data_IF_903098707506
#
_entry.id   IF_903098707506
#
_cell.length_a   1.000
_cell.length_b   1.000
_cell.length_c   1.000
_cell.angle_alpha   90.00
_cell.angle_beta   90.00
_cell.angle_gamma   90.00
#
_symmetry.space_group_name_H-M   'P 1'
#
loop_
_entity.id
_entity.type
_entity.pdbx_description
1 polymer ?
#
# COMPACT_ATOMS: atom_id res chain seq x y z
N UNK A 1 -11.05 17.17 -13.95
CA UNK A 1 -11.21 15.80 -13.69
C UNK A 1 -9.60 15.08 -12.79
N UNK A 2 -8.94 14.58 -11.90
CA UNK A 2 -7.73 13.57 -12.03
C UNK A 2 -7.53 12.12 -12.13
N UNK A 3 -6.75 11.59 -13.10
CA UNK A 3 -6.59 10.29 -13.30
C UNK A 3 -5.80 9.77 -12.16
N UNK A 4 -5.80 8.75 -11.53
CA UNK A 4 -4.89 8.24 -10.61
C UNK A 4 -4.58 6.96 -10.87
N UNK A 5 -3.40 6.43 -11.20
CA UNK A 5 -3.09 5.11 -11.04
C UNK A 5 -2.06 4.74 -10.10
N UNK A 6 -2.79 3.68 -9.34
CA UNK A 6 -2.16 3.14 -7.78
C UNK A 6 -1.88 2.15 -7.57
N UNK A 7 -1.34 1.36 -7.31
CA UNK A 7 -1.28 0.04 -6.73
C UNK A 7 -2.69 -0.57 -6.26
N UNK A 8 -2.68 -2.27 -5.83
CA UNK A 8 -3.93 -2.88 -5.69
C UNK A 8 -3.71 -3.41 -4.53
N UNK A 9 -3.04 -2.80 -3.43
CA UNK A 9 -2.79 -3.40 -1.90
C UNK A 9 -3.40 -2.09 -0.93
N UNK A 10 -3.10 -2.09 0.04
CA UNK A 10 -3.93 -1.18 1.04
C UNK A 10 -2.91 -0.15 0.83
N UNK A 11 -1.90 -0.04 0.51
CA UNK A 11 -1.38 1.37 0.36
C UNK A 11 -1.92 2.01 -0.91
N UNK A 12 -1.94 1.27 -2.12
CA UNK A 12 -2.56 2.00 -3.27
C UNK A 12 -3.80 2.42 -3.01
N UNK A 13 -4.45 1.81 -2.33
CA UNK A 13 -5.78 1.83 -2.24
C UNK A 13 -6.17 2.84 -0.83
N UNK A 14 -5.25 3.39 -0.18
CA UNK A 14 -5.11 4.34 0.77
C UNK A 14 -4.70 5.83 -0.15
N UNK A 15 -4.15 5.61 -0.90
CA UNK A 15 -4.33 6.89 -2.16
C UNK A 15 -4.98 6.83 -2.87
N UNK A 16 -5.80 5.81 -3.04
CA UNK A 16 -7.28 5.97 -3.82
C UNK A 16 -8.43 6.44 -3.00
N UNK A 17 -8.54 6.39 -2.01
CA UNK A 17 -9.52 6.93 -0.25
C UNK A 17 -8.95 8.49 -0.54
N UNK A 18 -7.55 9.09 -0.28
CA UNK A 18 -7.41 10.24 0.06
C UNK A 18 -7.79 11.11 -1.61
N UNK A 19 -7.16 10.78 -2.63
CA UNK A 19 -7.51 11.15 -4.12
C UNK A 19 -9.33 11.91 -3.93
N UNK A 20 -10.05 10.55 -3.19
CA UNK A 20 -11.60 10.74 -3.34
C UNK A 20 -11.75 12.18 -2.37
N UNK A 21 -11.25 11.84 -1.43
CA UNK A 21 -11.62 12.71 -0.26
C UNK A 21 -11.00 14.57 -0.72
N UNK A 22 -9.70 14.54 -1.33
CA UNK A 22 -9.71 15.63 -1.75
C UNK A 22 -10.18 16.20 -2.91
N UNK A 23 -10.58 15.66 -3.86
CA UNK A 23 -11.05 16.21 -5.18
C UNK A 23 -12.78 15.66 -5.47
N UNK A 24 -12.91 14.71 -3.99
CA UNK A 24 -14.41 14.39 -4.98
C UNK A 24 -14.53 12.79 -5.70
N UNK A 25 -15.52 12.78 -5.11
CA UNK A 25 -15.57 10.66 -5.71
C UNK A 25 -16.05 10.73 -7.28
N UNK A 26 -16.87 11.92 -7.59
CA UNK A 26 -17.11 11.67 -9.17
C UNK A 26 -16.08 12.46 -9.92
N UNK A 27 -14.94 12.72 -9.63
CA UNK A 27 -13.56 13.81 -10.60
C UNK A 27 -12.36 12.92 -10.26
N UNK A 28 -12.41 11.59 -9.70
CA UNK A 28 -11.31 10.79 -9.93
C UNK A 28 -11.25 9.66 -10.69
N UNK A 29 -10.86 9.36 -11.35
CA UNK A 29 -11.25 8.01 -12.37
C UNK A 29 -9.75 7.44 -11.91
N UNK A 30 -9.97 6.11 -10.82
CA UNK A 30 -8.93 5.36 -10.61
C UNK A 30 -8.50 3.84 -11.30
N UNK A 31 -7.68 3.75 -11.60
CA UNK A 31 -7.08 3.06 -12.32
C UNK A 31 -5.92 2.43 -11.42
N UNK A 32 -6.24 0.73 -10.91
CA UNK A 32 -5.53 0.18 -10.01
C UNK A 32 -4.52 -1.01 -10.93
N UNK A 33 -3.32 -1.18 -10.74
CA UNK A 33 -2.34 -1.58 -11.44
C UNK A 33 -1.31 -2.45 -10.79
N UNK A 34 -0.90 -3.70 -11.26
CA UNK A 34 0.41 -4.51 -10.78
C UNK A 34 1.32 -3.62 -11.69
N UNK A 35 2.73 -4.44 -11.00
CA UNK A 35 4.32 -3.92 -11.72
C UNK A 35 3.98 -4.35 -13.32
N UNK A 36 3.61 -5.54 -13.92
CA UNK A 36 3.43 -5.76 -15.20
C UNK A 36 2.40 -5.09 -16.13
N UNK A 37 1.44 -4.52 -15.21
CA UNK A 37 0.60 -3.47 -16.01
C UNK A 37 1.08 -2.16 -16.30
N UNK A 38 1.46 -1.64 -15.29
CA UNK A 38 1.61 -0.05 -15.00
C UNK A 38 2.08 1.09 -16.08
N UNK A 39 2.98 -0.02 -16.97
CA UNK A 39 3.97 1.16 -17.87
C UNK A 39 2.73 1.05 -19.08
N UNK A 40 1.94 -0.07 -19.42
CA UNK A 40 1.04 0.21 -20.67
C UNK A 40 0.09 0.39 -19.88
N UNK A 41 -0.74 0.74 -18.85
CA UNK A 41 -1.75 1.54 -18.84
C UNK A 41 -1.67 2.88 -19.11
N UNK A 42 -0.42 3.53 -18.09
CA UNK A 42 0.35 4.83 -18.42
C UNK A 42 0.57 4.98 -19.47
N UNK A 43 0.93 4.12 -20.39
CA UNK A 43 0.92 4.77 -21.81
C UNK A 43 0.04 4.87 -22.77
N UNK A 44 -0.71 3.75 -22.28
CA UNK A 44 -2.35 4.13 -22.85
C UNK A 44 -2.68 5.23 -22.87
N UNK A 45 -3.09 5.89 -21.36
CA UNK A 45 -3.34 7.15 -21.15
C UNK A 45 -2.91 8.31 -22.02
N UNK A 46 -1.39 8.27 -21.52
CA UNK A 46 -0.48 9.07 -22.14
C UNK A 46 -0.77 9.29 -24.17
N UNK A 47 -1.05 8.43 -24.38
CA UNK A 47 -1.61 9.11 -26.29
C UNK A 47 -2.73 8.66 -26.12
N UNK A 48 -3.84 8.69 -24.86
CA UNK A 48 -5.24 9.32 -25.32
C UNK A 48 -5.42 10.88 -25.23
N UNK A 49 -6.72 11.24 -26.06
CA UNK A 49 -7.15 12.60 -26.21
C UNK A 49 -7.53 13.36 -25.13
N UNK A 50 -6.94 12.43 -23.93
CA UNK A 50 -7.74 12.80 -22.17
C UNK A 50 -6.88 13.55 -21.78
N UNK A 51 -6.91 14.89 -21.03
CA UNK A 51 -5.93 15.99 -20.84
C UNK A 51 -6.30 16.00 -18.96
N UNK A 52 -6.72 15.18 -17.78
CA UNK A 52 -6.63 15.18 -16.91
C UNK A 52 -5.42 15.11 -16.04
N UNK A 53 -5.25 15.78 -15.15
CA UNK A 53 -4.21 15.57 -14.35
C UNK A 53 -3.68 14.49 -13.95
N UNK A 54 -2.45 14.06 -13.99
CA UNK A 54 -2.46 12.27 -13.80
C UNK A 54 -1.55 11.93 -12.58
N UNK A 55 -1.98 11.39 -11.62
CA UNK A 55 -1.38 10.75 -10.12
C UNK A 55 -0.85 9.60 -9.97
N UNK A 56 0.59 9.35 -10.21
CA UNK A 56 0.67 7.56 -10.04
C UNK A 56 1.09 7.84 -8.52
N UNK A 57 0.74 6.76 -7.62
CA UNK A 57 1.40 6.47 -6.21
C UNK A 57 1.28 5.21 -6.05
N UNK A 58 2.09 4.98 -4.95
CA UNK A 58 2.51 3.30 -4.57
C UNK A 58 3.06 2.75 -5.54
N UNK A 59 3.37 3.26 -6.49
CA UNK A 59 3.98 2.04 -7.90
C UNK A 59 4.54 3.44 -9.05
N UNK A 60 5.60 2.79 -10.01
CA UNK A 60 6.33 3.38 -10.32
C UNK A 60 6.45 2.96 -11.94
N UNK A 61 6.08 3.82 -12.80
CA UNK A 61 6.63 3.66 -14.45
C UNK A 61 8.22 3.29 -14.58
N UNK A 62 8.89 2.85 -15.64
CA UNK A 62 9.86 3.10 -16.24
C UNK A 62 10.77 4.17 -16.79
N UNK A 63 11.74 4.33 -16.33
CA UNK A 63 12.26 5.46 -17.11
C UNK A 63 12.04 5.93 -18.38
N UNK A 64 11.69 5.07 -19.97
CA UNK A 64 11.70 5.33 -20.98
C UNK A 64 10.37 6.33 -21.26
N UNK A 65 9.57 5.87 -20.15
CA UNK A 65 7.96 6.43 -20.44
C UNK A 65 8.28 7.54 -19.48
N UNK A 66 8.83 7.72 -18.30
CA UNK A 66 8.77 9.10 -17.89
C UNK A 66 9.58 9.85 -18.55
N UNK A 67 10.57 9.76 -19.28
CA UNK A 67 11.11 10.63 -20.46
C UNK A 67 10.06 11.54 -21.55
N UNK A 68 9.01 10.50 -21.83
CA UNK A 68 8.04 10.74 -22.48
C UNK A 68 6.82 11.70 -22.39
N UNK A 69 6.73 11.43 -20.92
CA UNK A 69 6.07 12.49 -20.14
C UNK A 69 6.83 13.48 -19.83
N UNK A 70 7.94 13.80 -19.20
CA UNK A 70 8.48 15.02 -19.04
C UNK A 70 8.62 15.94 -20.13
N UNK A 71 8.93 15.06 -21.29
CA UNK A 71 9.21 16.08 -22.87
C UNK A 71 7.78 16.37 -23.07
N UNK A 72 6.51 16.34 -22.63
CA UNK A 72 4.93 16.54 -22.58
C UNK A 72 4.91 17.72 -22.19
N UNK A 73 3.40 18.42 -22.16
CA UNK A 73 3.20 19.36 -21.64
C UNK A 73 1.56 19.13 -20.86
N UNK A 74 2.02 17.36 -20.16
CA UNK A 74 0.52 16.94 -19.67
C UNK A 74 1.09 16.81 -18.55
N UNK A 75 -0.05 16.85 -17.56
CA UNK A 75 0.14 17.39 -15.88
C UNK A 75 0.49 15.88 -15.55
N UNK A 76 1.47 15.47 -14.76
CA UNK A 76 1.82 14.42 -13.79
C UNK A 76 2.82 14.64 -12.77
N UNK A 77 2.25 14.15 -11.70
CA UNK A 77 2.95 14.02 -10.07
C UNK A 77 2.88 12.28 -9.72
N UNK A 78 3.96 12.10 -9.74
CA UNK A 78 4.80 10.25 -9.17
C UNK A 78 5.27 10.37 -8.10
N UNK A 79 4.32 9.80 -7.18
CA UNK A 79 4.67 9.99 -5.65
C UNK A 79 5.18 8.21 -5.13
N UNK A 80 6.48 7.80 -5.00
CA UNK A 80 6.32 6.37 -4.78
C UNK A 80 7.26 6.19 -3.37
N UNK A 81 7.62 4.97 -3.02
CA UNK A 81 8.26 4.91 -1.70
C UNK A 81 9.32 3.54 -2.53
N UNK A 82 9.31 3.03 -3.49
CA UNK A 82 9.62 1.71 -3.77
C UNK A 82 11.45 2.10 -4.16
N UNK A 83 12.66 1.51 -3.47
CA UNK A 83 14.09 1.63 -3.99
C UNK A 83 14.21 1.90 -5.46
N UNK A 84 13.46 0.83 -5.78
CA UNK A 84 13.88 0.38 -7.49
C UNK A 84 13.30 1.59 -8.41
N UNK A 85 12.83 2.58 -7.58
CA UNK A 85 12.18 3.79 -8.68
C UNK A 85 13.16 5.14 -8.33
N UNK A 86 14.25 4.83 -7.45
CA UNK A 86 15.09 6.37 -6.71
C UNK A 86 15.45 7.39 -7.81
N UNK A 87 15.64 6.42 -9.07
CA UNK A 87 16.52 6.78 -10.14
C UNK A 87 15.18 8.00 -10.95
N UNK A 88 13.95 7.94 -10.53
CA UNK A 88 12.87 8.81 -11.21
C UNK A 88 13.01 10.20 -10.68
N UNK A 89 13.73 10.48 -9.34
CA UNK A 89 13.77 11.75 -8.59
C UNK A 89 14.61 12.73 -9.53
N UNK A 90 15.26 12.24 -11.09
CA UNK A 90 15.74 13.36 -11.69
C UNK A 90 14.63 13.97 -12.48
N UNK A 91 12.89 13.93 -12.52
CA UNK A 91 12.20 14.55 -12.94
C UNK A 91 11.61 14.99 -11.88
N UNK A 92 11.66 16.47 -11.74
CA UNK A 92 10.44 17.36 -11.29
C UNK A 92 9.26 16.97 -10.68
N UNK A 93 8.30 16.28 -11.79
CA UNK A 93 7.26 15.58 -11.15
C UNK A 93 6.95 14.45 -10.41
N UNK A 94 8.09 13.87 -10.04
CA UNK A 94 8.55 12.61 -9.14
C UNK A 94 8.78 12.94 -8.36
N UNK A 95 8.47 12.32 -7.49
CA UNK A 95 9.37 12.32 -5.80
C UNK A 95 9.00 11.17 -5.09
N UNK A 96 10.11 10.06 -5.08
CA UNK A 96 10.27 9.13 -4.72
C UNK A 96 11.30 8.89 -3.15
N UNK A 97 10.69 8.50 -2.39
CA UNK A 97 11.15 8.86 -0.82
C UNK A 97 11.05 6.97 0.02
N UNK A 98 12.43 6.68 0.25
CA UNK A 98 12.00 5.28 1.14
C UNK A 98 11.84 5.62 2.31
N UNK A 99 12.13 6.96 2.92
CA UNK A 99 11.84 7.24 4.55
C UNK A 99 11.06 8.75 3.93
N UNK A 100 10.64 9.03 5.03
CA UNK A 100 10.16 10.50 5.54
C UNK A 100 11.35 11.03 6.11
N UNK A 101 11.33 12.62 5.46
CA UNK A 101 13.07 13.17 5.47
C UNK A 101 12.53 13.70 7.39
N UNK A 102 11.84 13.91 7.97
CA UNK A 102 11.97 14.78 8.91
C UNK A 102 11.92 13.24 10.34
N UNK A 103 11.03 12.38 9.86
CA UNK A 103 11.10 11.58 11.10
C UNK A 103 12.94 10.21 10.75
N UNK A 104 12.40 10.31 9.65
CA UNK A 104 13.27 8.94 9.17
C UNK A 104 12.84 7.98 9.16
N UNK A 105 11.53 7.74 9.25
CA UNK A 105 10.90 6.64 9.36
C UNK A 105 10.19 6.05 7.96
N UNK A 106 10.52 4.61 7.95
CA UNK A 106 10.04 4.32 6.59
C UNK A 106 8.61 4.61 6.18
N UNK A 107 8.18 5.87 4.72
CA UNK A 107 6.94 5.83 4.54
C UNK A 107 6.23 4.79 3.71
N UNK A 108 5.07 5.25 3.23
CA UNK A 108 4.38 4.46 2.00
C UNK A 108 3.65 5.16 1.27
N UNK A 109 3.15 4.94 -0.02
CA UNK A 109 2.56 5.92 -0.73
C UNK A 109 1.73 6.24 -0.56
N UNK A 110 0.85 6.03 0.72
CA UNK A 110 -0.31 6.87 1.16
C UNK A 110 0.01 7.79 2.02
N UNK A 111 1.50 7.63 2.65
CA UNK A 111 1.51 8.69 3.69
C UNK A 111 2.56 9.77 3.20
N UNK A 112 2.97 9.71 1.75
CA UNK A 112 3.38 10.63 0.74
C UNK A 112 2.63 11.72 -0.12
N UNK A 113 1.54 10.97 -0.29
CA UNK A 113 0.63 11.42 -1.08
C UNK A 113 -0.16 12.18 -0.38
N UNK A 114 -0.82 11.90 0.84
CA UNK A 114 -1.37 12.27 2.26
C UNK A 114 -0.67 13.65 2.77
N UNK A 115 0.87 13.30 2.62
CA UNK A 115 1.60 14.81 2.72
C UNK A 115 1.29 15.92 1.67
N UNK A 116 1.67 15.45 0.07
CA UNK A 116 1.03 16.30 -1.01
C UNK A 116 -0.29 16.76 -0.86
N UNK A 117 -0.97 16.38 -0.76
CA UNK A 117 -2.44 16.77 -0.43
C UNK A 117 -2.41 18.29 -0.24
N UNK A 118 -1.71 18.09 1.02
CA UNK A 118 -1.81 19.17 2.25
C UNK A 118 -1.15 20.14 1.79
N UNK A 119 -0.23 19.78 1.60
CA UNK A 119 0.95 21.08 0.93
C UNK A 119 0.81 21.59 -0.12
N UNK A 120 -0.11 21.23 -1.08
CA UNK A 120 -0.99 22.07 -2.00
C UNK A 120 -2.14 22.05 -1.94
N UNK A 121 -2.78 22.20 -0.87
CA UNK A 121 -4.30 22.92 -0.26
C UNK A 121 -5.37 21.88 -0.66
N UNK A 122 -4.84 20.67 -1.08
CA UNK A 122 -6.42 20.01 -1.40
C UNK A 122 -6.99 18.91 -0.57
N UNK A 123 -6.45 18.94 0.69
CA UNK A 123 -7.12 18.33 2.07
C UNK A 123 -5.93 19.16 3.58
N UNK A 124 -7.06 18.52 4.14
CA UNK A 124 -6.34 19.34 5.62
C UNK A 124 -6.57 18.11 6.24
N UNK A 125 -4.99 18.61 7.19
CA UNK A 125 -5.59 17.44 8.10
C UNK A 125 -6.05 16.74 9.26
N UNK A 126 -6.41 16.12 9.68
CA UNK A 126 -7.27 15.72 11.23
C UNK A 126 -7.14 14.63 11.64
N UNK A 127 -6.59 14.40 13.18
CA UNK A 127 -6.96 13.01 13.88
C UNK A 127 -7.13 11.76 13.16
N UNK A 128 -8.51 12.22 12.55
CA UNK A 128 -8.72 10.45 11.73
C UNK A 128 -8.14 10.30 10.49
N UNK A 129 -7.59 11.34 10.00
CA UNK A 129 -6.71 11.03 8.67
C UNK A 129 -5.86 10.51 9.02
N UNK A 130 -4.53 11.16 9.90
CA UNK A 130 -3.22 11.06 10.68
C UNK A 130 -3.69 9.39 10.72
N UNK A 131 -4.73 9.02 11.61
CA UNK A 131 -4.46 7.93 11.93
C UNK A 131 -4.99 6.76 10.91
N UNK A 132 -5.53 7.03 9.99
CA UNK A 132 -5.59 6.28 8.47
C UNK A 132 -4.17 6.31 8.54
N UNK A 133 -3.86 7.35 7.83
CA UNK A 133 -2.26 7.34 7.13
C UNK A 133 -1.21 6.33 8.25
N UNK A 134 -1.42 6.63 9.55
CA UNK A 134 0.04 5.67 10.16
C UNK A 134 -0.18 4.57 10.18
N UNK A 135 -1.43 3.93 10.38
CA UNK A 135 -2.43 3.01 10.51
C UNK A 135 -1.41 1.77 9.07
N UNK A 136 -2.08 2.31 7.70
CA UNK A 136 -1.46 1.99 6.28
C UNK A 136 -0.28 1.96 6.11
N UNK A 137 0.78 2.85 6.91
CA UNK A 137 2.22 3.05 6.62
C UNK A 137 2.33 2.29 7.48
N UNK A 138 2.06 1.86 8.60
CA UNK A 138 2.94 0.89 9.69
C UNK A 138 2.32 -0.76 9.06
N UNK A 139 1.25 -0.83 8.53
CA UNK A 139 1.55 -2.18 7.86
C UNK A 139 2.30 -2.23 7.00
N UNK A 140 2.34 -1.38 5.77
CA UNK A 140 3.44 -1.38 4.22
C UNK A 140 4.74 -1.76 4.97
N UNK A 141 5.18 -0.80 5.66
CA UNK A 141 6.51 -0.87 5.94
C UNK A 141 6.78 -1.67 7.13
N UNK A 142 6.05 -2.79 7.30
CA UNK A 142 6.27 -3.79 8.37
C UNK A 142 6.13 -3.79 9.89
N UNK A 143 6.26 -2.37 10.40
CA UNK A 143 6.50 -2.02 11.38
C UNK A 143 5.27 -2.52 12.30
N UNK A 144 3.84 -2.94 11.96
CA UNK A 144 3.50 -3.53 13.06
C UNK A 144 4.00 -4.80 13.63
N UNK A 145 4.49 -5.64 13.00
CA UNK A 145 5.78 -6.60 13.69
C UNK A 145 5.99 -6.53 15.07
N UNK A 146 6.26 -5.33 14.99
CA UNK A 146 7.13 -4.39 16.30
C UNK A 146 5.65 -3.54 17.59
N UNK A 147 5.13 -3.38 17.27
CA UNK A 147 4.00 -1.96 17.36
C UNK A 147 3.06 -2.88 18.54
N UNK A 148 3.22 -4.51 18.40
CA UNK A 148 2.42 -4.99 19.97
C UNK A 148 0.75 -4.57 19.34
N UNK A 149 -0.11 -4.55 20.43
CA UNK A 149 -1.31 -4.24 20.52
C UNK A 149 -1.78 -3.27 19.07
N UNK A 150 -1.30 -2.11 18.56
CA UNK A 150 -0.93 -1.43 17.49
C UNK A 150 -0.48 -2.02 16.13
N UNK A 151 0.21 -2.74 16.25
CA UNK A 151 0.34 -3.50 14.99
C UNK A 151 -0.92 -4.65 14.28
N UNK A 152 -1.20 -5.30 15.91
CA UNK A 152 -2.54 -6.08 15.81
C UNK A 152 -3.92 -5.00 14.54
N UNK A 153 -4.07 -3.75 15.23
CA UNK A 153 -4.92 -2.99 14.38
C UNK A 153 -4.59 -3.14 12.99
N UNK A 154 -3.06 -2.08 12.83
CA UNK A 154 -2.50 -2.07 11.34
C UNK A 154 -3.04 -3.46 10.16
N UNK A 155 -2.52 -4.91 10.94
CA UNK A 155 -2.74 -5.96 10.39
C UNK A 155 -4.48 -6.35 9.89
N UNK A 156 -5.23 -6.45 10.92
CA UNK A 156 -6.52 -6.16 11.27
C UNK A 156 -7.59 -5.42 10.24
N UNK A 157 -7.07 -4.28 9.76
CA UNK A 157 -7.28 -3.43 8.78
C UNK A 157 -7.26 -3.83 7.31
N UNK A 158 -5.90 -4.50 7.04
CA UNK A 158 -5.38 -4.90 5.95
C UNK A 158 -6.38 -6.03 5.60
N UNK A 159 -6.40 -7.30 6.59
CA UNK A 159 -7.47 -8.61 6.46
C UNK A 159 -8.77 -8.06 6.12
N UNK A 160 -9.37 -6.64 6.82
CA UNK A 160 -10.61 -6.10 6.19
C UNK A 160 -10.90 -6.11 4.86
N UNK A 161 -9.37 -5.50 4.09
CA UNK A 161 -9.38 -5.39 2.86
C UNK A 161 -9.35 -6.73 1.82
N UNK A 162 -9.19 -7.73 2.22
CA UNK A 162 -9.31 -8.90 1.61
C UNK A 162 -10.47 -9.72 1.81
N UNK A 163 -11.16 -9.08 3.51
CA UNK A 163 -12.51 -10.19 3.67
C UNK A 163 -13.27 -9.54 2.77
N UNK A 164 -13.89 -8.04 2.58
CA UNK A 164 -14.43 -7.13 2.37
C UNK A 164 -14.41 -7.30 0.57
N UNK A 165 -13.06 -7.28 0.22
CA UNK A 165 -13.20 -6.93 -1.38
C UNK A 165 -12.99 -5.54 -1.19
N UNK A 166 -12.37 -5.03 -2.33
CA UNK A 166 -11.63 -3.56 -2.34
C UNK A 166 -12.93 -2.63 -2.03
N UNK A 167 -14.21 -2.63 -3.22
CA UNK A 167 -14.85 -1.71 -2.93
C UNK A 167 -16.00 -1.39 -1.24
N UNK A 168 -16.38 -2.89 -1.04
CA UNK A 168 -16.63 -2.35 0.67
C UNK A 168 -16.18 -2.09 1.56
N UNK A 169 -14.40 -2.32 0.98
CA UNK A 169 -13.22 -1.83 2.23
C UNK A 169 -13.42 -0.33 2.02
N UNK A 170 -13.31 0.09 0.89
CA UNK A 170 -13.33 1.66 0.05
C UNK A 170 -14.45 2.29 0.93
N UNK A 171 -15.98 1.44 1.04
CA UNK A 171 -17.19 2.06 1.58
C UNK A 171 -16.91 2.29 3.30
N UNK A 172 -16.48 1.26 3.47
CA UNK A 172 -16.19 1.11 5.37
C UNK A 172 -15.01 2.60 6.01
N UNK A 173 -13.98 2.62 4.50
CA UNK A 173 -13.04 3.71 5.47
C UNK A 173 -13.62 5.21 4.99
N UNK A 174 -14.55 5.20 4.08
CA UNK A 174 -15.71 6.59 3.90
C UNK A 174 -16.11 6.87 5.23
N UNK A 175 -16.98 5.67 5.56
CA UNK A 175 -18.06 5.94 6.77
C UNK A 175 -17.65 5.83 7.94
N UNK A 176 -16.01 5.34 8.40
CA UNK A 176 -15.75 5.67 9.34
C UNK A 176 -14.72 6.83 9.66
N UNK A 177 -14.01 7.52 8.45
CA UNK A 177 -13.57 8.26 8.11
C UNK A 177 -14.58 9.69 8.41
N UNK A 178 -15.60 9.36 7.97
CA UNK A 178 -16.74 10.62 7.99
C UNK A 178 -17.26 10.52 9.75
N UNK A 179 -17.46 9.88 10.03
CA UNK A 179 -18.23 9.71 11.26
C UNK A 179 -16.60 9.45 12.56
N UNK A 180 -15.51 9.81 12.21
CA UNK A 180 -14.46 10.34 12.89
C UNK A 180 -13.90 9.27 13.78
N UNK A 181 -14.02 7.75 13.28
CA UNK A 181 -14.22 6.71 14.09
C UNK A 181 -13.32 5.62 13.73
N UNK A 182 -12.50 6.26 12.57
CA UNK A 182 -11.54 5.03 12.04
C UNK A 182 -10.31 4.49 13.07
N UNK A 183 -9.80 3.37 12.86
CA UNK A 183 -11.04 2.12 12.43
C UNK A 183 -11.64 1.72 13.50
N UNK A 184 -12.85 1.48 13.60
CA UNK A 184 -13.95 0.52 14.23
C UNK A 184 -14.11 -0.11 13.41
N UNK A 185 -14.23 -1.38 14.68
CA UNK A 185 -14.17 -2.66 14.13
C UNK A 185 -15.67 -3.18 15.08
N UNK A 186 -16.77 -3.86 14.57
CA UNK A 186 -17.81 -4.08 15.13
C UNK A 186 -17.09 -5.55 15.72
N UNK A 187 -18.51 -6.05 16.26
CA UNK A 187 -18.13 -7.34 16.66
C UNK A 187 -17.89 -8.62 15.57
N UNK A 188 -19.07 -8.34 14.33
CA UNK A 188 -18.95 -9.04 13.42
C UNK A 188 -17.41 -9.19 12.66
N UNK A 189 -16.92 -7.87 12.49
CA UNK A 189 -15.35 -7.72 12.45
C UNK A 189 -14.69 -8.29 12.80
N UNK A 190 -14.46 -8.42 14.34
CA UNK A 190 -13.79 -9.12 14.94
C UNK A 190 -13.88 -10.55 14.82
N UNK A 191 -14.44 -11.07 15.26
CA UNK A 191 -15.14 -12.17 14.27
C UNK A 191 -14.29 -12.91 12.99
N UNK A 192 -15.04 -11.96 12.26
CA UNK A 192 -14.30 -12.85 10.87
C UNK A 192 -13.01 -12.79 10.53
N UNK A 193 -12.24 -11.39 11.50
CA UNK A 193 -11.05 -11.72 11.90
C UNK A 193 -10.04 -13.05 12.70
N UNK A 194 -10.58 -13.06 13.34
CA UNK A 194 -10.51 -14.35 14.47
C UNK A 194 -10.61 -15.34 13.48
N UNK A 195 -12.02 -15.60 12.73
CA UNK A 195 -11.63 -16.96 11.77
C UNK A 195 -10.23 -16.76 11.35
N UNK A 196 -10.03 -15.91 10.66
CA UNK A 196 -9.33 -15.51 9.41
C UNK A 196 -7.67 -16.10 10.15
N UNK A 197 -7.78 -15.15 11.26
CA UNK A 197 -6.47 -15.16 11.89
C UNK A 197 -6.24 -16.71 12.35
N UNK A 198 -6.90 -17.67 12.98
CA UNK A 198 -7.34 -19.25 13.07
C UNK A 198 -6.42 -20.21 11.69
N UNK A 199 -7.27 -19.69 10.59
CA UNK A 199 -7.44 -20.37 9.79
C UNK A 199 -5.40 -20.08 8.96
N UNK A 200 -4.76 -19.02 9.04
CA UNK A 200 -3.76 -18.79 9.17
C UNK A 200 -2.73 -19.27 10.16
N UNK A 201 -2.75 -19.14 11.03
CA UNK A 201 -2.15 -20.47 12.22
C UNK A 201 -2.15 -21.52 11.79
N UNK A 202 -3.60 -22.08 11.48
CA UNK A 202 -3.82 -23.77 11.26
C UNK A 202 -3.11 -23.98 9.87
N UNK A 203 -2.72 -22.82 8.75
CA UNK A 203 -1.42 -22.81 7.51
C UNK A 203 -0.63 -23.18 8.33
N UNK A 204 0.15 -22.59 8.93
CA UNK A 204 1.43 -21.68 9.13
C UNK A 204 2.19 -23.23 10.30
N UNK A 205 1.53 -23.69 11.24
CA UNK A 205 1.56 -25.14 11.63
C UNK A 205 1.58 -26.03 11.20
N UNK A 206 0.75 -26.21 10.42
CA UNK A 206 0.63 -27.84 9.17
C UNK A 206 2.11 -27.33 7.81
N UNK A 207 2.65 -25.96 7.71
CA UNK A 207 3.77 -25.84 7.03
C UNK A 207 4.65 -25.63 7.38
N UNK A 208 5.11 -25.55 8.58
CA UNK A 208 6.13 -25.97 9.89
C UNK A 208 6.21 -27.25 9.61
N UNK A 209 5.45 -28.42 9.55
CA UNK A 209 5.69 -29.79 9.46
C UNK A 209 6.32 -30.17 8.42
N UNK A 210 6.53 -29.31 7.24
CA UNK A 210 6.52 -29.56 6.09
C UNK A 210 8.03 -29.13 5.81
N UNK A 211 8.69 -28.22 6.40
CA UNK A 211 9.82 -27.45 6.55
C UNK A 211 10.93 -28.66 6.86
N UNK A 212 12.10 -28.11 5.37
CA UNK A 212 12.87 -28.85 4.97
C UNK A 212 13.95 -27.97 5.90
N UNK A 213 15.25 -28.35 6.08
CA UNK A 213 16.19 -27.57 6.54
C UNK A 213 17.34 -28.13 5.08
N UNK A 214 18.12 -26.79 4.79
CA UNK A 214 19.33 -27.46 4.03
C UNK A 214 20.17 -26.25 3.82
N UNK A 215 21.37 -26.31 3.19
CA UNK A 215 22.30 -25.64 2.42
C UNK A 215 21.96 -24.73 1.37
N UNK A 216 21.94 -23.33 1.86
CA UNK A 216 22.34 -22.47 0.03
C UNK A 216 23.34 -21.59 0.49
N UNK A 217 24.29 -21.56 -0.19
CA UNK A 217 25.29 -21.11 -0.41
C UNK A 217 25.89 -20.77 1.02
N UNK A 218 26.28 -21.70 1.51
CA UNK A 218 27.05 -21.63 2.87
C UNK A 218 26.02 -21.21 4.18
N UNK A 219 24.92 -21.29 4.06
CA UNK A 219 23.93 -20.97 4.59
C UNK A 219 22.93 -21.81 4.81
N UNK A 220 22.61 -22.50 6.31
CA UNK A 220 21.87 -22.44 6.46
C UNK A 220 20.38 -22.27 6.71
N UNK A 221 19.83 -22.62 5.63
CA UNK A 221 17.93 -21.99 5.79
C UNK A 221 16.69 -23.12 5.72
N UNK A 222 15.75 -22.52 6.12
CA UNK A 222 14.97 -23.41 5.99
C UNK A 222 13.73 -23.27 4.70
N UNK A 223 13.64 -24.25 4.08
CA UNK A 223 12.55 -24.58 2.95
C UNK A 223 11.15 -25.26 2.79
N UNK A 224 9.98 -24.36 2.65
CA UNK A 224 8.57 -24.64 2.20
C UNK A 224 8.35 -24.14 1.49
N UNK A 225 7.21 -24.56 0.97
CA UNK A 225 6.10 -24.19 -0.34
C UNK A 225 5.19 -24.20 -0.06
N UNK A 226 4.96 -22.83 -0.12
CA UNK A 226 3.25 -21.66 -0.02
C UNK A 226 2.70 -21.76 -1.19
N UNK A 227 1.61 -21.95 -0.62
CA UNK A 227 0.55 -21.82 -1.85
C UNK A 227 -0.38 -20.48 -1.48
N UNK A 228 -0.40 -19.97 -0.49
CA UNK A 228 -1.06 -19.11 0.21
C UNK A 228 -0.29 -18.19 1.15
N UNK A 229 -0.53 -16.78 2.15
CA UNK A 229 -0.47 -16.32 3.07
C UNK A 229 1.44 -16.44 3.38
N UNK A 230 2.34 -16.56 2.27
CA UNK A 230 3.66 -16.42 1.79
C UNK A 230 4.60 -15.09 3.14
N UNK A 231 3.93 -14.20 2.77
CA UNK A 231 4.73 -13.32 4.02
C UNK A 231 4.24 -13.88 5.40
N UNK A 232 3.08 -14.17 5.73
CA UNK A 232 3.15 -14.54 7.11
C UNK A 232 3.45 -15.62 7.77
N UNK A 233 3.11 -16.64 6.32
CA UNK A 233 4.33 -18.10 6.61
C UNK A 233 5.75 -17.71 6.94
N UNK A 234 6.34 -16.99 5.97
CA UNK A 234 7.81 -16.51 5.88
C UNK A 234 8.58 -15.68 7.54
N UNK A 235 7.45 -14.72 7.72
CA UNK A 235 7.55 -14.05 9.05
C UNK A 235 7.66 -14.70 10.28
N UNK A 236 6.59 -15.45 10.16
CA UNK A 236 6.59 -16.71 11.71
C UNK A 236 7.16 -17.80 11.68
N UNK A 237 7.52 -18.71 10.49
CA UNK A 237 8.82 -19.49 10.54
C UNK A 237 10.72 -18.83 11.19
N UNK A 238 10.49 -17.73 10.41
CA UNK A 238 11.83 -16.45 11.21
C UNK A 238 11.71 -16.82 12.65
N UNK A 239 10.53 -16.35 13.21
CA UNK A 239 10.03 -16.27 14.41
C UNK A 239 10.51 -17.46 15.36
N UNK A 240 9.68 -18.71 14.73
CA UNK A 240 9.36 -20.31 15.60
C UNK A 240 10.57 -20.87 15.43
N UNK A 241 12.03 -20.42 14.47
CA UNK A 241 13.12 -20.69 14.27
C UNK A 241 14.41 -19.75 13.74
N UNK A 242 14.41 -19.43 15.16
CA UNK A 242 15.26 -18.35 14.69
C UNK A 242 16.98 -18.90 14.40
N UNK A 243 17.36 -20.20 14.90
CA UNK A 243 18.48 -20.77 14.31
C UNK A 243 19.05 -20.69 12.88
N UNK A 244 18.33 -20.51 12.28
CA UNK A 244 18.57 -20.33 10.74
C UNK A 244 17.39 -19.25 9.80
#
# INVERSE_FOLDING_TARGET
MIKLFTHTDLDGIGCAILAKLAFGTEVVDVEYCGYDEINSRVEDYFNSELDYECHITDISINEELAHKINDSKKKYQLLDHHPTALELNKFEWCNVQIKNTETNIKTSGTEMYYHWLIDNGYLSSNDVLDRFVELIRNYDTWRWATLGEEGIICKQVNDLLYLYGREKFIDWCFTEIYESSFPKLYESDKLVLEIKQKEIDDYVNAKDKQLFIGDLCGRTCGFVFAEKYSSELGNKLCQMHPEF
#
